data_IF_634302171040
#
_entry.id   IF_634302171040
#
_cell.length_a   1.000
_cell.length_b   1.000
_cell.length_c   1.000
_cell.angle_alpha   90.00
_cell.angle_beta   90.00
_cell.angle_gamma   90.00
#
_symmetry.space_group_name_H-M   'P 1'
#
loop_
_entity.id
_entity.type
_entity.pdbx_description
1 polymer ?
#
# COMPACT_ATOMS: atom_id res chain seq x y z
N UNK A 1 -4.20 11.90 5.72
CA UNK A 1 -5.44 11.79 5.49
C UNK A 1 -6.38 11.17 6.37
N UNK A 2 -7.67 11.17 6.89
CA UNK A 2 -8.55 10.33 7.35
C UNK A 2 -9.52 9.42 6.86
N UNK A 3 -9.84 8.51 6.78
CA UNK A 3 -10.70 7.33 5.97
C UNK A 3 -11.88 6.83 6.66
N UNK A 4 -12.92 7.25 7.08
CA UNK A 4 -14.20 7.00 7.75
C UNK A 4 -14.41 5.26 7.18
N UNK A 5 -14.30 4.08 8.15
CA UNK A 5 -14.71 3.17 7.60
C UNK A 5 -16.05 2.36 8.24
N UNK A 6 -17.34 2.55 7.30
CA UNK A 6 -18.36 2.07 8.22
C UNK A 6 -18.20 0.49 8.70
N UNK A 7 -20.13 0.44 9.51
CA UNK A 7 -19.79 -1.12 9.81
C UNK A 7 -20.16 -1.89 8.73
N UNK A 8 -20.54 -1.73 7.55
CA UNK A 8 -20.34 -2.71 6.57
C UNK A 8 -19.38 -2.79 6.10
N UNK A 9 -18.48 -2.27 6.26
CA UNK A 9 -17.27 -2.45 5.41
C UNK A 9 -16.77 -1.13 4.24
N UNK A 10 -16.09 -0.66 4.10
CA UNK A 10 -15.32 0.26 2.95
C UNK A 10 -14.77 -0.44 1.88
N UNK A 11 -14.76 -0.50 0.53
CA UNK A 11 -13.62 -0.81 -0.50
C UNK A 11 -13.50 0.21 -1.99
N UNK A 12 -12.13 0.08 -1.27
CA UNK A 12 -11.31 1.29 -2.04
C UNK A 12 -10.73 0.69 -3.42
N UNK A 13 -10.51 1.08 -4.68
CA UNK A 13 -10.33 0.61 -5.80
C UNK A 13 -8.99 1.54 -6.03
N UNK A 14 -8.13 1.56 -6.32
CA UNK A 14 -6.81 2.57 -6.27
C UNK A 14 -5.70 2.39 -7.59
N UNK A 15 -5.02 3.18 -7.57
CA UNK A 15 -3.47 3.02 -8.72
C UNK A 15 -2.87 3.44 -7.81
N UNK A 16 -1.10 2.76 -8.04
CA UNK A 16 -0.05 3.06 -7.49
C UNK A 16 0.70 2.88 -8.42
N UNK A 17 1.25 4.10 -8.74
CA UNK A 17 2.26 4.66 -9.78
C UNK A 17 3.48 4.67 -9.65
N UNK A 18 4.99 3.87 -9.67
CA UNK A 18 5.83 3.85 -9.94
C UNK A 18 6.24 5.05 -10.74
N UNK A 19 7.11 5.74 -9.79
CA UNK A 19 7.97 7.10 -11.15
C UNK A 19 9.84 6.76 -10.86
N UNK A 20 10.61 7.34 -11.38
CA UNK A 20 11.97 6.85 -11.38
C UNK A 20 12.58 7.87 -10.30
N UNK A 21 13.66 7.75 -9.73
CA UNK A 21 14.07 8.65 -8.71
C UNK A 21 14.45 10.04 -9.60
N UNK A 22 14.64 10.92 -8.57
CA UNK A 22 14.86 12.45 -9.08
C UNK A 22 16.33 12.81 -8.30
N UNK A 23 17.27 12.77 -8.39
CA UNK A 23 17.94 13.26 -7.67
C UNK A 23 18.03 14.27 -7.02
N UNK A 24 18.49 13.87 -5.80
CA UNK A 24 18.23 14.75 -4.24
C UNK A 24 16.84 14.40 -3.92
N UNK A 25 16.14 13.80 -4.21
CA UNK A 25 14.38 13.68 -3.80
C UNK A 25 13.93 12.61 -3.38
N UNK A 26 13.38 12.79 -2.38
CA UNK A 26 12.66 11.14 -1.62
C UNK A 26 11.74 10.74 -2.57
N UNK A 27 12.12 9.19 -3.24
CA UNK A 27 10.74 8.59 -4.31
C UNK A 27 9.65 8.54 -3.49
N UNK A 28 8.79 8.67 -3.99
CA UNK A 28 7.58 8.32 -3.67
C UNK A 28 6.06 8.30 -4.96
N UNK A 29 5.69 7.02 -4.79
CA UNK A 29 5.13 6.59 -5.52
C UNK A 29 3.60 7.27 -5.30
N UNK A 30 2.64 8.17 -6.08
CA UNK A 30 1.65 8.50 -5.72
C UNK A 30 0.42 6.93 -5.91
N UNK A 31 -0.67 6.96 -4.65
CA UNK A 31 -1.65 6.40 -5.02
C UNK A 31 -2.79 7.15 -5.19
N UNK A 32 -3.36 6.71 -5.84
CA UNK A 32 -4.85 7.94 -6.10
C UNK A 32 -5.96 6.81 -6.40
N UNK A 33 -7.11 7.30 -6.35
CA UNK A 33 -8.34 6.66 -6.27
C UNK A 33 -8.42 6.38 -8.43
N UNK A 34 -8.85 5.13 -8.20
CA UNK A 34 -8.92 4.76 -9.67
C UNK A 34 -10.04 5.57 -10.59
N UNK A 35 -11.23 5.56 -10.12
CA UNK A 35 -12.29 6.52 -10.47
C UNK A 35 -12.34 8.21 -10.49
N UNK A 36 -11.14 8.79 -9.46
CA UNK A 36 -10.56 10.14 -9.18
C UNK A 36 -9.43 10.54 -9.08
N UNK A 37 -8.62 10.49 -10.33
CA UNK A 37 -6.90 10.78 -10.15
C UNK A 37 -6.27 11.87 -9.20
N UNK A 38 -7.49 12.65 -9.04
CA UNK A 38 -6.62 14.61 -8.34
C UNK A 38 -6.95 13.61 -6.38
N UNK A 39 -7.70 12.33 -6.27
CA UNK A 39 -7.56 11.73 -5.11
C UNK A 39 -6.64 11.26 -4.79
N UNK A 40 -5.47 11.62 -3.83
CA UNK A 40 -4.11 11.04 -3.72
C UNK A 40 -4.56 10.31 -2.12
N UNK A 41 -4.08 8.96 -1.96
CA UNK A 41 -3.77 8.43 -0.82
C UNK A 41 -2.57 8.75 -0.16
N UNK A 42 -2.27 8.73 0.60
CA UNK A 42 -0.74 9.08 1.79
C UNK A 42 -0.86 7.96 2.68
N UNK A 43 -0.25 8.04 3.96
CA UNK A 43 -0.37 7.78 4.76
C UNK A 43 -2.07 7.92 5.43
N UNK A 44 -2.74 6.67 6.06
CA UNK A 44 -4.03 6.97 6.24
C UNK A 44 -4.23 6.51 7.63
N UNK A 45 -5.41 7.16 8.04
CA UNK A 45 -5.60 7.27 9.70
C UNK A 45 -6.95 6.46 9.18
N UNK A 46 -7.25 5.37 9.64
CA UNK A 46 -8.48 4.80 9.41
C UNK A 46 -9.11 4.84 10.57
N UNK A 47 -10.43 5.36 10.51
CA UNK A 47 -11.18 5.48 11.62
C UNK A 47 -12.53 4.38 11.27
N UNK A 48 -12.34 3.15 12.41
CA UNK A 48 -13.18 1.70 12.00
C UNK A 48 -14.62 2.25 12.81
N UNK A 49 -15.42 1.96 12.31
CA UNK A 49 -16.90 1.92 13.02
C UNK A 49 -17.56 0.56 13.14
N UNK A 50 -17.48 0.32 14.76
CA UNK A 50 -17.55 -1.32 14.79
C UNK A 50 -16.79 -2.34 13.92
N UNK A 51 -17.57 -3.00 13.65
CA UNK A 51 -16.20 -4.58 13.20
C UNK A 51 -16.30 -4.28 11.77
N UNK A 52 -16.63 -3.20 10.97
CA UNK A 52 -16.09 -2.71 9.64
C UNK A 52 -14.29 -3.02 8.95
N UNK A 53 -14.43 -3.31 7.64
CA UNK A 53 -13.91 -4.02 7.40
C UNK A 53 -13.24 -2.68 5.89
N UNK A 54 -12.10 -2.47 6.09
CA UNK A 54 -11.68 -1.87 4.62
C UNK A 54 -10.76 -3.07 3.70
N UNK A 55 -11.48 -2.87 2.61
CA UNK A 55 -10.43 -3.43 1.39
C UNK A 55 -9.75 -2.68 0.24
N UNK A 56 -8.67 -2.59 0.10
CA UNK A 56 -8.17 -1.42 -0.70
C UNK A 56 -7.77 -2.32 -1.82
N UNK A 57 -8.31 -2.68 -2.88
CA UNK A 57 -7.54 -2.58 -4.28
C UNK A 57 -6.80 -2.38 -4.67
N UNK A 58 -5.63 -2.56 -5.09
CA UNK A 58 -4.46 -1.69 -5.60
C UNK A 58 -3.75 -2.23 -7.23
N UNK A 59 -3.99 -1.07 -7.77
CA UNK A 59 -3.53 -1.94 -9.36
C UNK A 59 -1.91 -1.26 -9.33
N UNK A 60 -1.05 -1.57 -10.42
CA UNK A 60 0.45 -0.77 -10.71
C UNK A 60 0.04 -0.63 -12.21
N UNK A 61 0.19 0.94 -11.69
CA UNK A 61 0.61 1.63 -13.16
C UNK A 61 2.11 1.94 -12.94
N UNK A 62 2.20 1.11 -14.44
CA UNK A 62 3.83 1.05 -15.11
C UNK A 62 4.18 2.76 -16.08
N UNK A 63 2.83 3.23 -16.51
CA UNK A 63 3.27 4.44 -17.37
C UNK A 63 4.25 5.13 -17.45
N UNK A 64 4.92 5.54 -15.88
CA UNK A 64 5.99 6.54 -15.56
C UNK A 64 7.45 5.79 -15.42
N UNK A 65 7.37 4.44 -15.94
CA UNK A 65 8.45 4.02 -15.76
C UNK A 65 8.64 2.72 -17.07
N UNK A 66 8.22 3.43 -18.15
CA UNK A 66 8.46 2.68 -19.46
C UNK A 66 9.74 1.82 -19.81
N UNK A 67 9.31 -0.03 -20.08
CA UNK A 67 10.67 -0.43 -19.81
C UNK A 67 10.99 -1.34 -18.97
N UNK A 68 10.06 -0.94 -17.43
CA UNK A 68 10.42 -2.09 -16.33
C UNK A 68 9.40 -3.01 -16.28
N UNK A 69 9.39 -3.85 -15.96
CA UNK A 69 8.31 -5.35 -15.28
C UNK A 69 8.49 -5.22 -14.15
N UNK A 70 7.57 -4.46 -13.26
CA UNK A 70 7.22 -4.02 -12.26
C UNK A 70 6.13 -5.72 -11.49
N UNK A 71 6.53 -5.79 -10.38
CA UNK A 71 5.26 -6.54 -9.41
C UNK A 71 5.58 -6.51 -8.35
N UNK A 72 4.03 -7.07 -7.62
CA UNK A 72 3.97 -7.05 -6.19
C UNK A 72 5.21 -7.80 -5.09
N UNK A 73 6.09 -7.25 -4.70
CA UNK A 73 6.81 -8.54 -4.20
C UNK A 73 6.29 -9.51 -3.34
N UNK A 74 6.72 -10.81 -3.25
CA UNK A 74 6.23 -12.21 -2.49
C UNK A 74 6.50 -12.08 -1.51
N UNK A 75 5.79 -12.25 -0.45
CA UNK A 75 6.30 -12.81 1.05
C UNK A 75 5.41 -13.99 1.38
N UNK A 76 6.60 -15.25 1.26
CA UNK A 76 5.46 -16.56 1.23
C UNK A 76 5.21 -16.81 2.54
N UNK A 77 5.98 -15.95 4.00
CA UNK A 77 5.44 -16.36 5.21
C UNK A 77 4.37 -15.51 6.03
N UNK A 78 3.96 -13.94 5.54
CA UNK A 78 3.44 -13.29 6.55
C UNK A 78 2.17 -12.36 5.90
N UNK A 79 1.84 -12.99 4.99
CA UNK A 79 0.66 -12.47 3.90
C UNK A 79 1.10 -10.72 4.32
N UNK A 80 2.22 -10.54 3.53
CA UNK A 80 2.60 -8.59 3.82
C UNK A 80 2.86 -8.81 2.45
N UNK A 81 2.37 -9.30 1.25
CA UNK A 81 2.90 -9.21 -0.20
C UNK A 81 2.47 -7.76 -0.11
N UNK A 82 3.99 -7.17 -1.22
CA UNK A 82 3.86 -5.98 -1.48
C UNK A 82 4.09 -4.57 -0.99
N UNK A 83 4.29 -4.87 0.64
CA UNK A 83 4.49 -3.75 1.72
C UNK A 83 5.37 -4.12 2.21
N UNK A 84 5.79 -3.35 3.22
CA UNK A 84 6.52 -3.33 4.23
C UNK A 84 5.91 -2.46 5.41
N UNK A 85 5.84 -3.26 6.26
CA UNK A 85 4.38 -2.12 7.48
C UNK A 85 5.57 -1.78 8.66
N UNK A 86 5.66 -0.34 8.63
CA UNK A 86 6.20 0.47 9.60
C UNK A 86 6.38 0.21 11.26
N UNK A 87 4.72 0.47 11.35
CA UNK A 87 4.56 0.13 12.97
C UNK A 87 4.10 -1.09 13.35
N UNK A 88 4.66 -1.29 14.51
CA UNK A 88 4.74 -2.32 15.39
C UNK A 88 3.26 -3.15 15.65
N UNK A 89 2.70 -2.60 16.01
CA UNK A 89 0.86 -2.75 16.28
C UNK A 89 0.11 -3.40 15.14
N UNK A 90 0.41 -2.85 13.90
CA UNK A 90 0.01 -3.43 13.13
C UNK A 90 -0.10 -4.46 12.42
N UNK A 91 0.63 -5.39 12.37
CA UNK A 91 1.03 -7.09 11.89
C UNK A 91 -0.19 -7.75 11.85
N UNK A 92 -0.81 -7.35 13.52
CA UNK A 92 -2.28 -8.44 13.50
C UNK A 92 -3.81 -7.72 12.90
N UNK A 93 -3.42 -6.21 12.13
CA UNK A 93 -4.83 -6.07 11.59
C UNK A 93 -4.67 -5.92 10.13
N UNK A 94 -3.39 -5.97 9.68
CA UNK A 94 -3.15 -6.06 7.94
C UNK A 94 -3.18 -7.42 7.41
N UNK A 95 -3.87 -7.88 6.24
CA UNK A 95 -3.41 -9.28 5.22
C UNK A 95 -3.28 -8.41 3.91
N UNK A 96 -2.18 -8.27 3.28
CA UNK A 96 -2.22 -7.84 1.89
C UNK A 96 -1.62 -9.14 1.08
N UNK A 97 -2.02 -9.66 -0.03
CA UNK A 97 -1.92 -10.19 -0.69
C UNK A 97 -1.55 -10.08 -2.55
N UNK A 98 -0.73 -10.27 -3.23
CA UNK A 98 -0.66 -10.20 -4.61
C UNK A 98 -1.35 -11.10 -5.54
N UNK A 99 -1.81 -10.62 -6.73
CA UNK A 99 -3.10 -11.41 -7.36
C UNK A 99 -2.43 -11.88 -8.52
N UNK A 100 -2.10 -12.46 -9.36
CA UNK A 100 -1.53 -12.93 -10.53
C UNK A 100 -3.02 -12.51 -11.64
N UNK A 101 -2.29 -12.02 -12.76
CA UNK A 101 -3.19 -10.99 -13.26
C UNK A 101 -2.51 -11.78 -14.65
N UNK A 102 -3.23 -12.85 -15.91
CA UNK A 102 -2.34 -13.25 -16.84
C UNK A 102 -0.73 -13.26 -16.62
N UNK A 103 -0.58 -13.57 -15.61
CA UNK A 103 0.75 -14.37 -14.96
C UNK A 103 1.63 -13.20 -14.10
N UNK A 104 1.07 -11.83 -13.88
CA UNK A 104 1.76 -11.35 -13.79
C UNK A 104 1.29 -10.62 -12.03
N UNK A 105 2.00 -10.30 -11.50
CA UNK A 105 1.76 -9.77 -9.74
C UNK A 105 1.43 -8.31 -9.60
N UNK A 106 0.79 -7.84 -10.53
CA UNK A 106 0.56 -6.19 -10.28
C UNK A 106 -0.66 -5.47 -10.36
N UNK A 107 -1.72 -6.66 -9.48
CA UNK A 107 -2.23 -6.49 -8.01
C UNK A 107 -2.34 -6.66 -7.03
N UNK A 108 -2.96 -5.97 -5.96
CA UNK A 108 -2.56 -6.43 -4.51
C UNK A 108 -3.92 -5.98 -4.34
N UNK A 109 -4.54 -6.94 -3.06
CA UNK A 109 -5.47 -6.89 -2.34
C UNK A 109 -5.61 -6.80 -0.82
N UNK A 110 -5.43 -5.32 -0.30
CA UNK A 110 -5.36 -5.35 1.39
C UNK A 110 -6.86 -5.42 2.00
N UNK A 111 -6.23 -6.03 3.46
CA UNK A 111 -7.44 -5.99 4.01
C UNK A 111 -7.15 -5.80 5.34
N UNK A 112 -7.79 -4.95 5.81
CA UNK A 112 -7.77 -4.15 7.37
C UNK A 112 -8.67 -4.38 7.72
N UNK A 113 -8.62 -4.67 9.04
CA UNK A 113 -9.41 -4.61 10.18
C UNK A 113 -9.09 -4.26 11.57
N UNK A 114 -9.86 -3.35 12.44
CA UNK A 114 -9.01 -3.20 13.56
C UNK A 114 -10.54 -3.02 14.70
N UNK A 115 -9.94 -4.88 15.19
CA UNK A 115 -10.61 -5.41 16.13
C UNK A 115 -10.48 -4.90 17.39
N UNK A 116 -9.74 -4.00 17.86
CA UNK A 116 -8.61 -3.72 19.35
C UNK A 116 -9.21 -2.35 19.49
N UNK A 117 -10.06 -1.72 18.56
CA UNK A 117 -10.53 -0.09 18.16
C UNK A 117 -9.41 0.68 18.49
N UNK A 118 -8.09 0.69 17.83
CA UNK A 118 -6.76 1.38 18.59
C UNK A 118 -6.32 2.60 17.63
N UNK A 119 -6.55 3.99 18.13
CA UNK A 119 -6.38 5.33 16.86
C UNK A 119 -4.48 4.51 16.69
N UNK A 120 -4.51 4.55 15.48
CA UNK A 120 -3.19 4.19 15.09
C UNK A 120 -3.15 4.97 13.67
N UNK A 121 -1.62 5.20 13.51
CA UNK A 121 -1.01 5.78 12.08
C UNK A 121 -0.81 4.74 11.46
N UNK A 122 -1.66 4.32 10.08
CA UNK A 122 -1.03 3.18 9.17
C UNK A 122 0.10 3.67 8.13
N UNK A 123 1.31 3.44 8.80
CA UNK A 123 2.46 3.36 8.24
C UNK A 123 2.85 2.49 7.42
N UNK A 124 2.88 2.48 5.92
CA UNK A 124 3.70 1.29 5.47
C UNK A 124 4.64 1.53 4.36
N UNK A 125 5.61 0.53 3.60
CA UNK A 125 6.55 1.00 2.42
C UNK A 125 5.83 0.07 1.12
N UNK A 126 5.46 1.00 0.20
CA UNK A 126 5.49 -0.73 -0.66
C UNK A 126 7.07 -1.11 -1.54
N UNK A 127 6.33 -2.68 -1.74
CA UNK A 127 7.82 -3.14 -2.37
C UNK A 127 7.20 -3.89 -3.63
N UNK A 128 8.16 -3.26 -4.69
CA UNK A 128 7.84 -4.35 -6.01
C UNK A 128 9.28 -4.65 -5.79
N UNK A 129 9.28 -5.20 -7.39
CA UNK A 129 10.43 -6.42 -7.95
C UNK A 129 10.55 -5.96 -9.16
N UNK A 130 11.31 -5.72 -9.81
CA UNK A 130 11.99 -5.92 -11.02
C UNK A 130 11.70 -7.42 -11.52
N UNK A 131 10.97 -8.03 -12.71
CA UNK A 131 11.03 -9.59 -12.29
C UNK A 131 12.11 -10.20 -13.39
N UNK A 132 12.10 -8.93 -14.64
CA UNK A 132 13.66 -9.36 -15.02
C UNK A 132 15.39 -9.53 -14.42
N UNK A 133 15.22 -8.50 -13.44
CA UNK A 133 16.64 -8.38 -12.76
C UNK A 133 16.42 -8.48 -11.45
N UNK A 134 15.33 -9.38 -10.75
CA UNK A 134 15.13 -9.44 -9.26
C UNK A 134 15.40 -8.23 -8.28
N UNK A 135 15.66 -7.27 -9.21
CA UNK A 135 15.68 -5.75 -8.45
C UNK A 135 14.81 -5.55 -7.12
N UNK A 136 14.77 -5.33 -6.20
CA UNK A 136 13.57 -4.42 -5.63
C UNK A 136 13.77 -3.02 -5.24
N UNK A 137 12.42 -1.95 -5.27
CA UNK A 137 12.07 -1.33 -5.20
C UNK A 137 11.17 -1.42 -4.27
N UNK A 138 11.59 0.72 -3.60
CA UNK A 138 10.72 0.62 -1.82
C UNK A 138 10.37 1.90 -2.20
N UNK A 139 8.79 2.23 -1.90
CA UNK A 139 8.36 3.63 -2.11
C UNK A 139 7.63 3.72 -0.66
N UNK A 140 7.65 4.53 -0.24
CA UNK A 140 6.87 5.59 1.28
C UNK A 140 6.20 6.64 1.18
N UNK A 141 5.26 7.45 1.79
CA UNK A 141 4.88 8.49 2.02
C UNK A 141 6.17 9.48 2.55
N UNK A 142 6.32 10.38 2.46
CA UNK A 142 7.75 11.31 2.66
C UNK A 142 6.90 11.59 4.51
N UNK A 143 6.13 11.89 4.58
CA UNK A 143 5.59 12.39 5.99
C UNK A 143 5.42 10.96 6.89
N UNK A 144 5.80 10.12 6.20
CA UNK A 144 5.72 8.93 7.58
C UNK A 144 6.46 9.01 8.81
N UNK A 145 5.68 9.19 9.81
CA UNK A 145 6.09 9.47 11.03
C UNK A 145 6.61 8.18 11.86
N UNK A 146 8.32 8.04 11.52
CA UNK A 146 8.74 6.84 11.92
C UNK A 146 8.59 7.73 13.68
N UNK A 147 8.24 6.92 14.79
CA UNK A 147 8.48 7.09 15.80
C UNK A 147 9.82 6.82 16.30
N UNK A 148 10.82 7.59 15.98
CA UNK A 148 11.99 7.38 16.89
C UNK A 148 11.57 7.22 18.36
N UNK A 149 11.99 6.69 19.37
CA UNK A 149 11.83 6.62 20.89
C UNK A 149 12.79 7.57 21.18
N UNK A 150 12.81 8.40 21.87
CA UNK A 150 13.89 8.58 22.38
C UNK A 150 14.09 8.77 24.13
#
# INVERSE_FOLDING_TARGET
>A
MECDVPKEGLKLDLVLQPREPVDGKPLYWPLYNADNPDEHFGNMQFNFKGKGVLTLKITLDQTEVPGRDLEFARFRRRKLDGIIALSPDFRHQFRSRARSVDGDYTKLVIKIRDKAHIPDNFSFLWICEDVETGMHFVSGDPKVAVRTED
#
